data_IF_949802426595
#
_entry.id   IF_949802426595
#
_cell.length_a   1.000
_cell.length_b   1.000
_cell.length_c   1.000
_cell.angle_alpha   90.00
_cell.angle_beta   90.00
_cell.angle_gamma   90.00
#
_symmetry.space_group_name_H-M   'P 1'
#
loop_
_entity.id
_entity.type
_entity.pdbx_description
1 polymer ?
#
# COMPACT_ATOMS: atom_id res chain seq x y z
N UNK A 1 -14.45 -27.74 -21.41
CA UNK A 1 -14.91 -26.52 -21.09
C UNK A 1 -15.01 -26.49 -19.75
N UNK A 2 -14.57 -25.96 -18.79
CA UNK A 2 -14.64 -25.30 -17.79
C UNK A 2 -16.19 -25.39 -17.11
N UNK A 3 -16.08 -26.14 -15.64
CA UNK A 3 -17.50 -26.13 -15.31
C UNK A 3 -18.00 -24.74 -14.73
N UNK A 4 -19.29 -24.42 -14.49
CA UNK A 4 -19.14 -23.04 -13.79
C UNK A 4 -18.65 -22.85 -12.10
N UNK A 5 -18.42 -23.78 -11.43
CA UNK A 5 -17.74 -23.95 -10.52
C UNK A 5 -16.49 -23.10 -10.56
N UNK A 6 -15.84 -24.11 -11.62
CA UNK A 6 -14.18 -23.42 -11.66
C UNK A 6 -13.99 -22.19 -12.13
N UNK A 7 -14.96 -21.78 -13.40
CA UNK A 7 -15.48 -20.19 -13.67
C UNK A 7 -15.67 -19.12 -12.33
N UNK A 8 -16.26 -20.23 -11.54
CA UNK A 8 -16.81 -19.01 -10.66
C UNK A 8 -15.59 -18.45 -9.43
N UNK A 9 -14.80 -19.92 -9.24
CA UNK A 9 -14.07 -19.46 -8.68
C UNK A 9 -12.60 -18.98 -8.88
N UNK A 10 -12.29 -19.20 -10.26
CA UNK A 10 -11.28 -18.07 -10.95
C UNK A 10 -11.71 -17.04 -11.14
N UNK A 11 -13.07 -16.21 -11.45
CA UNK A 11 -13.35 -15.00 -11.64
C UNK A 11 -13.16 -14.32 -9.97
N UNK A 12 -13.41 -15.45 -8.82
CA UNK A 12 -13.20 -14.66 -7.58
C UNK A 12 -11.29 -14.61 -7.54
N UNK A 13 -10.88 -15.35 -7.93
CA UNK A 13 -9.04 -15.20 -7.76
C UNK A 13 -8.88 -13.82 -8.62
N UNK A 14 -9.18 -13.43 -9.94
CA UNK A 14 -8.99 -12.76 -10.52
C UNK A 14 -9.26 -11.22 -10.12
N UNK A 15 -10.91 -11.27 -9.37
CA UNK A 15 -11.56 -10.24 -8.90
C UNK A 15 -10.42 -9.66 -7.84
N UNK A 16 -9.87 -11.01 -6.75
CA UNK A 16 -9.01 -10.33 -5.78
C UNK A 16 -7.85 -10.02 -5.83
N UNK A 17 -7.10 -10.98 -6.64
CA UNK A 17 -5.57 -10.93 -6.81
C UNK A 17 -5.25 -9.93 -8.06
N UNK A 18 -6.31 -9.50 -8.79
CA UNK A 18 -6.27 -8.66 -9.62
C UNK A 18 -7.39 -7.37 -10.10
N UNK A 19 -7.58 -6.67 -11.03
CA UNK A 19 -9.32 -6.33 -11.03
C UNK A 19 -9.86 -6.77 -12.29
N UNK A 20 -9.86 -8.35 -12.09
CA UNK A 20 -11.14 -9.29 -12.55
C UNK A 20 -10.36 -9.27 -14.06
N UNK A 21 -10.89 -10.15 -15.18
CA UNK A 21 -11.02 -10.69 -16.20
C UNK A 21 -12.06 -10.37 -17.12
N UNK A 22 -12.09 -10.89 -18.54
CA UNK A 22 -12.88 -11.12 -19.47
C UNK A 22 -13.31 -12.56 -19.37
N UNK A 23 -14.31 -12.54 -20.37
CA UNK A 23 -14.61 -14.40 -20.27
C UNK A 23 -14.04 -15.20 -20.60
N UNK A 24 -13.60 -14.72 -21.67
CA UNK A 24 -12.61 -15.77 -22.56
C UNK A 24 -11.30 -15.83 -22.08
N UNK A 25 -10.53 -14.83 -21.29
CA UNK A 25 -9.49 -14.86 -20.05
C UNK A 25 -9.90 -16.01 -18.88
N UNK A 26 -10.99 -15.77 -18.44
CA UNK A 26 -11.20 -16.33 -17.44
C UNK A 26 -11.05 -18.52 -18.08
N UNK A 27 -11.90 -18.32 -18.45
CA UNK A 27 -12.10 -19.77 -19.53
C UNK A 27 -10.56 -20.46 -19.89
N UNK A 28 -9.81 -19.74 -20.40
CA UNK A 28 -8.25 -19.75 -20.30
C UNK A 28 -7.38 -19.94 -19.27
N UNK A 29 -7.86 -19.54 -18.29
CA UNK A 29 -7.23 -19.52 -16.80
C UNK A 29 -7.54 -21.13 -16.40
N UNK A 30 -9.23 -21.42 -16.66
CA UNK A 30 -9.26 -22.41 -15.92
C UNK A 30 -8.70 -23.99 -16.67
N UNK A 31 -8.67 -23.61 -17.96
CA UNK A 31 -7.88 -24.68 -18.76
C UNK A 31 -6.16 -24.71 -18.32
N UNK A 32 -5.49 -23.67 -17.68
CA UNK A 32 -4.22 -23.89 -17.55
C UNK A 32 -4.47 -24.41 -15.90
N UNK A 33 -5.68 -24.03 -15.10
CA UNK A 33 -5.25 -24.64 -13.90
C UNK A 33 -5.45 -23.51 -12.81
N UNK A 34 -6.03 -23.61 -11.75
CA UNK A 34 -6.11 -22.67 -10.55
C UNK A 34 -4.75 -22.37 -9.88
N UNK A 35 -3.98 -23.23 -9.69
CA UNK A 35 -2.58 -23.08 -8.96
C UNK A 35 -1.99 -22.78 -9.93
N UNK A 36 -1.79 -23.12 -11.61
CA UNK A 36 -1.12 -22.77 -12.27
C UNK A 36 -0.93 -21.07 -12.33
N UNK A 37 -2.32 -20.61 -12.57
CA UNK A 37 -2.97 -19.08 -12.73
C UNK A 37 -2.15 -18.27 -11.28
N UNK A 38 -2.41 -18.55 -10.13
CA UNK A 38 -1.97 -18.39 -8.94
C UNK A 38 -0.02 -17.73 -9.16
N UNK A 39 0.42 -19.18 -9.57
CA UNK A 39 2.30 -19.39 -9.89
C UNK A 39 2.39 -17.61 -11.20
N UNK A 40 1.73 -17.70 -12.07
CA UNK A 40 1.79 -16.80 -13.31
C UNK A 40 1.51 -14.80 -12.74
N UNK A 41 0.41 -15.24 -11.62
CA UNK A 41 0.49 -14.08 -10.78
C UNK A 41 1.49 -13.88 -10.13
N UNK A 42 1.67 -14.31 -9.50
CA UNK A 42 2.85 -14.39 -8.50
C UNK A 42 4.21 -13.68 -8.87
N UNK A 43 4.69 -14.45 -10.26
CA UNK A 43 5.70 -13.97 -10.94
C UNK A 43 5.63 -14.16 -12.46
N UNK A 44 4.94 -13.20 -12.90
CA UNK A 44 4.65 -12.14 -13.90
C UNK A 44 5.52 -12.60 -14.79
N UNK A 45 5.43 -12.96 -16.32
CA UNK A 45 6.77 -13.11 -17.46
C UNK A 45 5.75 -11.92 -18.38
N UNK A 46 4.78 -11.06 -18.41
CA UNK A 46 4.49 -10.27 -18.85
C UNK A 46 5.30 -8.83 -18.81
N UNK A 47 5.38 -8.12 -19.96
CA UNK A 47 6.90 -6.60 -19.82
C UNK A 47 5.28 -6.03 -18.94
N UNK A 48 6.10 -5.12 -18.37
CA UNK A 48 5.51 -3.79 -17.28
C UNK A 48 4.87 -3.32 -18.98
N UNK A 49 3.87 -1.94 -17.85
CA UNK A 49 3.21 -1.00 -18.69
C UNK A 49 4.17 -0.47 -19.65
N UNK A 50 3.91 0.46 -20.76
CA UNK A 50 4.61 1.30 -21.66
C UNK A 50 4.29 2.31 -20.99
N UNK A 51 5.30 3.04 -19.86
CA UNK A 51 5.01 4.14 -20.21
C UNK A 51 5.23 5.42 -20.93
N UNK A 52 6.31 5.26 -21.93
CA UNK A 52 6.66 6.27 -22.76
C UNK A 52 5.51 6.48 -24.01
N UNK A 53 4.30 5.54 -23.91
CA UNK A 53 3.33 6.29 -24.66
C UNK A 53 2.24 7.15 -23.73
N UNK A 54 2.21 6.86 -22.71
CA UNK A 54 1.15 7.54 -21.87
C UNK A 54 1.99 8.98 -21.55
N UNK A 55 3.50 8.92 -21.09
CA UNK A 55 3.88 10.54 -20.92
C UNK A 55 4.12 11.24 -21.96
N UNK A 56 3.92 10.58 -23.17
CA UNK A 56 4.18 11.35 -24.23
C UNK A 56 2.81 12.32 -24.67
N UNK A 57 1.36 11.48 -24.28
CA UNK A 57 0.27 12.54 -24.34
C UNK A 57 -0.07 12.59 -22.97
N UNK A 58 0.24 12.47 -21.75
CA UNK A 58 -0.65 12.86 -20.34
C UNK A 58 0.63 12.83 -19.79
N UNK A 59 2.11 14.09 -20.04
CA UNK A 59 2.65 14.00 -19.60
C UNK A 59 2.51 14.50 -18.01
N UNK A 60 3.70 13.77 -16.79
CA UNK A 60 3.05 14.65 -15.38
C UNK A 60 4.13 15.59 -15.32
N UNK A 61 3.25 16.61 -15.52
CA UNK A 61 3.77 18.13 -14.97
C UNK A 61 3.45 18.54 -13.84
N UNK A 62 4.73 19.44 -13.62
CA UNK A 62 4.06 20.13 -12.00
C UNK A 62 3.25 21.05 -12.26
N UNK A 63 1.73 20.98 -11.93
CA UNK A 63 0.75 22.02 -11.92
C UNK A 63 0.96 22.87 -10.82
N UNK A 64 0.84 24.05 -10.62
CA UNK A 64 1.28 25.06 -9.55
C UNK A 64 -0.37 24.32 -8.70
N UNK A 65 -0.27 24.49 -7.17
CA UNK A 65 -1.58 24.09 -6.60
C UNK A 65 -0.52 22.28 -6.38
N UNK A 66 -0.48 21.48 -6.85
CA UNK A 66 0.17 20.32 -6.41
C UNK A 66 -0.56 18.95 -7.00
N UNK A 67 -1.35 19.44 -8.43
CA UNK A 67 -2.60 18.97 -8.67
C UNK A 67 -1.92 17.06 -8.96
N UNK A 68 -3.04 16.43 -8.16
CA UNK A 68 -2.42 14.98 -8.02
C UNK A 68 -3.30 14.21 -9.63
N UNK A 69 -4.37 14.70 -10.15
CA UNK A 69 -4.65 14.21 -11.36
C UNK A 69 -3.90 13.59 -12.46
N UNK A 70 -2.77 14.09 -12.70
CA UNK A 70 -2.31 13.42 -13.83
C UNK A 70 -1.32 11.96 -13.10
N UNK A 71 -1.03 12.34 -11.88
CA UNK A 71 -0.72 10.89 -11.35
C UNK A 71 -1.68 9.51 -11.23
N UNK A 72 -2.65 10.59 -10.61
CA UNK A 72 -4.15 9.47 -10.64
C UNK A 72 -4.67 8.94 -11.71
N UNK A 73 -4.39 9.77 -13.40
CA UNK A 73 -4.30 9.16 -14.04
C UNK A 73 -3.40 7.77 -15.14
N UNK A 74 -2.33 7.74 -15.01
CA UNK A 74 -1.43 7.30 -15.00
C UNK A 74 -1.30 6.06 -14.30
N UNK A 75 -1.36 6.37 -12.98
CA UNK A 75 -1.79 4.87 -12.67
C UNK A 75 -3.32 4.57 -12.51
N UNK A 76 -3.70 4.92 -12.63
CA UNK A 76 -5.71 4.34 -12.99
C UNK A 76 -5.24 3.69 -14.87
N UNK A 77 -4.53 4.02 -15.28
CA UNK A 77 -4.12 3.63 -16.87
C UNK A 77 -3.02 2.55 -16.33
N UNK A 78 -2.35 2.17 -15.07
CA UNK A 78 -1.52 0.78 -15.17
C UNK A 78 -1.75 0.00 -14.84
N UNK A 79 -3.42 0.37 -13.84
CA UNK A 79 -4.13 -0.76 -13.15
C UNK A 79 -5.06 -1.04 -14.44
N UNK A 80 -5.72 -0.50 -15.15
CA UNK A 80 -6.18 -1.18 -16.69
C UNK A 80 -6.12 -1.59 -17.59
N UNK A 81 -4.44 -1.30 -18.30
CA UNK A 81 -3.78 -1.94 -18.99
C UNK A 81 -2.62 -3.22 -18.51
N UNK A 82 -1.90 -3.28 -17.38
CA UNK A 82 -1.54 -4.12 -17.07
C UNK A 82 -1.24 -5.71 -17.34
N UNK A 83 -0.31 -6.21 -17.78
CA UNK A 83 -0.26 -7.75 -17.95
C UNK A 83 0.34 -8.55 -16.06
N UNK A 84 0.36 -7.70 -15.11
CA UNK A 84 0.91 -7.75 -14.25
C UNK A 84 -0.22 -7.54 -12.92
N UNK A 85 -1.30 -8.32 -13.05
CA UNK A 85 -2.53 -7.15 -12.37
C UNK A 85 -2.19 -7.30 -10.88
N UNK A 86 -1.25 -8.95 -10.20
CA UNK A 86 -1.42 -8.67 -9.04
C UNK A 86 -0.30 -7.63 -8.15
N UNK A 87 0.60 -7.24 -9.36
CA UNK A 87 1.38 -5.85 -8.90
C UNK A 87 0.57 -4.89 -8.49
N UNK A 88 0.11 -4.21 -9.60
CA UNK A 88 -0.79 -3.17 -8.93
C UNK A 88 -1.27 -3.51 -8.09
N UNK A 89 -2.28 -4.36 -7.86
CA UNK A 89 -3.16 -4.99 -6.88
C UNK A 89 -2.00 -4.67 -5.13
N UNK A 90 -0.69 -5.51 -5.03
CA UNK A 90 -0.22 -5.00 -4.24
C UNK A 90 0.03 -3.70 -4.20
N UNK A 91 0.62 -2.95 -5.20
CA UNK A 91 1.09 -1.54 -5.22
C UNK A 91 -0.20 -0.83 -4.59
N UNK A 92 -1.84 -1.67 -4.91
CA UNK A 92 -3.11 -0.43 -3.71
C UNK A 92 -3.04 -0.79 -2.49
N UNK A 93 -2.84 -1.77 -2.04
CA UNK A 93 -2.33 -2.25 -1.22
C UNK A 93 -1.59 -1.58 -0.47
N UNK A 94 -0.68 -1.08 -0.48
CA UNK A 94 0.36 -0.66 0.16
C UNK A 94 0.22 0.78 0.45
N UNK A 95 -0.14 1.15 -0.61
CA UNK A 95 -0.67 2.54 -0.58
C UNK A 95 -2.17 2.75 0.36
N UNK A 96 -2.69 2.11 0.57
CA UNK A 96 -4.12 2.45 1.50
C UNK A 96 -3.22 1.89 2.78
N UNK A 97 -2.45 0.96 2.95
CA UNK A 97 -1.58 0.62 4.70
C UNK A 97 -0.25 1.47 4.21
N UNK A 98 0.15 2.44 3.99
CA UNK A 98 1.04 3.32 3.79
C UNK A 98 0.24 4.87 3.47
N UNK A 99 -0.41 5.16 3.96
CA UNK A 99 -1.51 6.10 3.34
C UNK A 99 -0.88 7.22 3.22
N UNK A 100 0.26 7.81 2.20
CA UNK A 100 0.59 9.43 1.73
C UNK A 100 -0.38 10.40 0.56
N UNK A 101 -0.40 11.13 1.45
CA UNK A 101 -1.43 12.17 0.75
C UNK A 101 -0.86 13.47 0.08
N UNK A 102 -0.97 13.90 -1.27
CA UNK A 102 -0.51 14.96 -2.00
C UNK A 102 -0.92 16.10 -1.63
N UNK A 103 -2.18 15.70 -0.95
CA UNK A 103 -2.78 17.35 0.03
C UNK A 103 -1.67 18.42 0.58
N UNK A 104 -1.01 17.14 1.55
CA UNK A 104 0.34 17.89 2.20
C UNK A 104 1.65 17.58 1.73
N UNK A 105 2.14 16.56 0.88
CA UNK A 105 3.37 16.39 0.24
C UNK A 105 3.22 17.71 -0.58
N UNK A 106 2.72 17.94 -1.51
CA UNK A 106 2.15 19.06 -2.61
C UNK A 106 3.23 18.59 -3.75
N UNK A 107 3.84 17.26 -3.94
CA UNK A 107 4.39 16.88 -5.24
C UNK A 107 4.47 15.68 -5.67
N UNK A 108 3.32 15.58 -6.65
CA UNK A 108 2.96 14.38 -7.41
C UNK A 108 3.98 13.63 -7.84
N UNK A 109 5.20 13.85 -8.70
CA UNK A 109 6.26 13.13 -8.53
C UNK A 109 7.17 12.02 -7.20
N UNK A 110 7.01 12.62 -5.89
CA UNK A 110 7.43 12.32 -5.04
C UNK A 110 6.07 11.11 -4.17
N UNK A 111 4.99 11.20 -4.87
CA UNK A 111 3.91 10.77 -4.66
C UNK A 111 4.31 9.35 -5.42
N UNK A 112 4.39 9.63 -6.28
CA UNK A 112 4.62 8.20 -7.97
C UNK A 112 5.85 7.75 -7.78
N UNK A 113 6.80 8.36 -6.97
CA UNK A 113 8.02 8.08 -7.01
C UNK A 113 7.54 6.54 -5.66
N UNK A 114 7.05 6.91 -4.71
CA UNK A 114 6.37 5.95 -3.89
C UNK A 114 5.92 4.90 -4.30
N UNK A 115 5.04 4.95 -5.40
CA UNK A 115 3.87 4.37 -5.98
C UNK A 115 4.83 3.34 -6.65
N UNK A 116 5.82 4.29 -7.30
CA UNK A 116 6.74 3.14 -7.85
C UNK A 116 7.79 1.65 -7.13
N UNK A 117 7.97 2.60 -6.00
CA UNK A 117 7.99 1.76 -5.05
C UNK A 117 7.65 0.53 -4.44
N UNK A 118 6.59 0.89 -3.85
CA UNK A 118 5.47 0.17 -3.88
C UNK A 118 5.47 -1.16 -5.24
N UNK A 119 5.35 -0.66 -6.22
CA UNK A 119 5.28 -2.05 -7.28
C UNK A 119 6.46 -2.43 -7.47
N UNK A 120 7.52 -2.46 -7.56
CA UNK A 120 8.97 -3.26 -7.56
C UNK A 120 8.85 -3.77 -6.38
N UNK A 121 8.66 -3.41 -5.04
CA UNK A 121 8.93 -3.94 -3.92
C UNK A 121 7.48 -4.88 -3.45
N UNK A 122 6.66 -4.14 -3.37
CA UNK A 122 5.65 -4.80 -2.44
C UNK A 122 5.30 -5.93 -2.46
N UNK A 123 5.95 -7.20 -3.62
CA UNK A 123 5.90 -8.42 -2.82
C UNK A 123 7.20 -8.95 -2.89
N UNK A 124 8.14 -8.50 -2.47
CA UNK A 124 9.21 -9.18 -1.70
C UNK A 124 8.94 -8.86 -0.28
N UNK A 125 10.11 -8.50 0.06
CA UNK A 125 10.48 -8.26 1.33
C UNK A 125 9.98 -6.90 1.74
N UNK A 126 8.93 -7.56 3.14
CA UNK A 126 7.88 -6.18 4.23
C UNK A 126 9.44 -5.63 4.71
N UNK A 127 10.67 -6.12 5.11
CA UNK A 127 11.63 -5.38 6.02
C UNK A 127 12.19 -3.99 4.76
N UNK A 128 12.51 -4.71 3.84
CA UNK A 128 12.98 -3.79 2.63
C UNK A 128 12.31 -2.96 2.24
N UNK A 129 10.98 -3.14 2.48
CA UNK A 129 9.79 -2.25 2.20
C UNK A 129 9.45 -1.25 3.57
N UNK A 130 9.52 -1.61 4.44
CA UNK A 130 9.71 -0.60 5.67
C UNK A 130 10.81 0.36 5.78
N UNK A 131 12.00 -0.35 5.59
CA UNK A 131 13.25 0.56 5.70
C UNK A 131 13.32 1.67 4.23
N UNK A 132 13.02 1.12 3.15
CA UNK A 132 12.25 1.98 1.55
C UNK A 132 11.41 3.35 2.34
N UNK A 133 10.57 2.87 3.23
CA UNK A 133 9.72 3.87 3.33
C UNK A 133 9.60 4.78 4.42
N UNK A 134 10.46 4.30 5.65
CA UNK A 134 11.20 5.60 6.58
C UNK A 134 12.03 6.29 5.58
N UNK A 135 12.65 5.91 4.60
CA UNK A 135 13.95 6.75 3.88
C UNK A 135 12.91 7.01 2.59
N UNK A 136 11.58 7.45 2.30
CA UNK A 136 10.84 7.93 1.31
C UNK A 136 10.66 9.31 1.91
N UNK A 137 10.82 10.20 0.67
CA UNK A 137 11.04 11.85 0.70
C UNK A 137 9.47 11.99 1.04
N UNK A 138 8.60 11.15 0.64
CA UNK A 138 6.82 11.44 0.23
C UNK A 138 6.60 11.79 2.01
N UNK A 139 6.69 10.26 2.40
CA UNK A 139 6.43 9.55 3.72
C UNK A 139 7.50 10.86 4.83
N UNK A 140 8.55 11.05 4.52
CA UNK A 140 9.16 12.33 5.69
C UNK A 140 9.16 13.21 5.92
N UNK A 141 8.00 13.70 5.01
CA UNK A 141 7.45 15.03 4.71
C UNK A 141 6.15 14.79 4.91
N UNK A 142 5.21 14.33 4.89
CA UNK A 142 4.01 13.39 5.17
C UNK A 142 3.75 13.55 6.77
N UNK A 143 5.03 12.35 7.22
CA UNK A 143 4.86 12.67 8.36
C UNK A 143 5.83 13.78 9.38
N UNK A 144 6.17 14.63 9.00
CA UNK A 144 7.21 15.45 9.24
C UNK A 144 8.56 14.89 9.82
N UNK A 145 8.89 14.22 9.60
CA UNK A 145 9.92 13.56 10.25
C UNK A 145 11.68 14.64 9.58
N UNK A 146 11.67 15.44 8.36
CA UNK A 146 12.33 16.45 8.73
C UNK A 146 12.63 17.38 9.63
N UNK A 147 11.71 17.10 10.18
CA UNK A 147 11.51 18.17 11.79
C UNK A 147 11.60 17.10 13.15
N UNK A 148 12.32 16.17 12.91
CA UNK A 148 12.29 15.66 13.98
C UNK A 148 14.16 15.70 14.29
N UNK A 149 14.38 16.64 15.26
CA UNK A 149 16.23 16.77 15.51
C UNK A 149 16.24 16.11 16.95
N UNK A 150 17.56 15.98 17.08
CA UNK A 150 17.93 15.10 18.46
C UNK A 150 17.64 16.28 19.94
N UNK A 151 17.76 17.37 19.69
CA UNK A 151 17.25 18.10 20.77
C UNK A 151 15.06 18.55 20.89
N UNK A 152 14.97 18.07 19.85
CA UNK A 152 13.09 18.51 20.00
C UNK A 152 12.88 16.93 19.43
N UNK A 153 12.57 16.14 19.41
CA UNK A 153 12.20 14.51 18.70
C UNK A 153 10.90 15.07 18.38
N UNK A 154 10.30 14.84 17.04
CA UNK A 154 8.73 14.52 16.52
C UNK A 154 8.04 13.17 16.41
N UNK A 155 7.46 12.94 17.31
CA UNK A 155 6.56 11.68 17.71
C UNK A 155 5.97 11.09 16.08
N UNK A 156 5.33 11.62 15.48
CA UNK A 156 4.55 11.32 14.23
C UNK A 156 5.05 10.56 13.71
N UNK A 157 6.28 10.44 12.87
CA UNK A 157 6.99 9.40 12.53
C UNK A 157 6.88 8.03 13.04
N UNK A 158 7.58 7.94 14.32
CA UNK A 158 7.29 6.86 15.35
C UNK A 158 6.00 6.30 15.55
N UNK A 159 5.53 6.94 16.50
CA UNK A 159 3.66 6.98 16.52
C UNK A 159 3.43 5.46 15.32
N UNK A 160 2.96 6.62 13.95
CA UNK A 160 2.35 5.91 12.57
C UNK A 160 3.48 4.44 12.28
N UNK A 161 4.44 4.32 12.59
CA UNK A 161 5.14 3.56 12.60
C UNK A 161 5.15 1.93 13.19
N UNK A 162 4.66 2.50 14.44
CA UNK A 162 4.65 1.40 15.44
C UNK A 162 2.47 1.29 15.38
N UNK A 163 1.85 2.16 15.38
CA UNK A 163 0.55 2.58 15.05
C UNK A 163 -0.15 1.89 14.49
N UNK A 164 0.17 2.04 12.77
CA UNK A 164 -0.95 1.82 11.97
C UNK A 164 0.58 1.30 10.73
N UNK A 165 1.21 0.95 10.81
CA UNK A 165 2.16 0.65 9.79
C UNK A 165 2.53 -0.80 10.74
N UNK A 166 2.73 -1.01 12.04
CA UNK A 166 3.41 -2.44 12.23
C UNK A 166 2.99 -3.27 13.17
N UNK A 167 2.62 -2.82 14.39
CA UNK A 167 2.60 -3.78 15.42
C UNK A 167 0.75 -3.36 15.97
N UNK A 168 0.31 -2.20 15.51
CA UNK A 168 -1.00 -1.65 16.20
C UNK A 168 -1.29 -1.75 17.51
N UNK A 169 -2.63 -0.93 17.53
CA UNK A 169 -2.71 0.34 19.37
C UNK A 169 -2.38 -1.44 20.42
N UNK A 170 -1.86 -0.98 21.76
CA UNK A 170 -1.82 -1.57 22.55
C UNK A 170 -0.61 -2.45 22.59
N UNK A 171 0.04 -2.54 21.56
CA UNK A 171 1.38 -3.45 21.43
C UNK A 171 2.51 -2.78 21.63
N UNK A 172 2.30 -1.57 22.40
CA UNK A 172 3.56 -0.41 22.44
C UNK A 172 3.06 0.42 23.39
N UNK A 173 4.35 1.75 24.14
CA UNK A 173 3.98 2.33 24.56
C UNK A 173 4.51 3.54 24.37
N UNK A 174 3.57 4.72 25.49
CA UNK A 174 4.13 6.23 24.74
C UNK A 174 5.57 6.02 24.86
N UNK A 175 6.39 5.64 26.11
CA UNK A 175 7.70 5.63 25.74
C UNK A 175 7.95 4.80 24.95
N UNK A 176 7.90 3.90 24.43
CA UNK A 176 8.33 3.38 22.73
C UNK A 176 8.20 4.44 21.96
N UNK A 177 7.16 4.83 22.03
CA UNK A 177 7.22 6.01 20.71
C UNK A 177 8.24 7.25 20.45
N UNK A 178 8.44 7.68 21.58
CA UNK A 178 9.02 8.77 21.93
C UNK A 178 10.59 7.99 21.73
N UNK A 179 11.27 6.58 22.11
CA UNK A 179 12.37 5.93 21.83
C UNK A 179 12.27 5.91 20.64
N UNK A 180 11.91 5.86 20.00
CA UNK A 180 11.20 5.48 18.17
C UNK A 180 12.32 6.84 17.76
N UNK A 181 11.04 7.54 17.99
CA UNK A 181 11.37 9.28 17.42
C UNK A 181 12.63 9.25 17.30
N UNK A 182 13.29 9.05 18.23
CA UNK A 182 15.16 9.50 18.93
C UNK A 182 15.79 8.93 18.13
N UNK A 183 15.28 7.63 17.87
CA UNK A 183 16.65 7.26 16.93
C UNK A 183 16.37 6.88 15.17
N UNK A 184 14.85 8.10 15.06
CA UNK A 184 14.83 8.36 13.50
C UNK A 184 15.37 9.98 13.51
N UNK A 185 16.09 10.25 14.36
CA UNK A 185 16.67 11.79 14.46
C UNK A 185 17.81 11.76 13.40
N UNK A 186 18.03 12.90 12.48
CA UNK A 186 18.71 13.24 12.18
C UNK A 186 17.91 12.27 10.09
N UNK A 187 17.02 11.79 9.88
CA UNK A 187 16.47 11.22 9.17
C UNK A 187 15.90 12.24 8.17
N UNK A 188 16.42 12.86 7.24
CA UNK A 188 15.59 14.01 6.95
C UNK A 188 15.64 14.32 5.45
N UNK A 189 15.38 15.21 4.83
CA UNK A 189 15.63 15.50 3.70
C UNK A 189 16.63 16.52 3.27
N UNK A 190 17.08 16.43 1.59
CA UNK A 190 18.01 17.31 0.92
C UNK A 190 17.28 18.03 0.15
N UNK A 191 16.23 19.08 0.64
CA UNK A 191 15.37 19.81 0.02
C UNK A 191 16.17 21.31 -0.65
N UNK A 192 16.32 21.25 -1.50
CA UNK A 192 16.88 23.03 -2.67
C UNK A 192 15.90 23.81 -2.21
N UNK A 193 15.89 25.08 -1.82
CA UNK A 193 15.74 26.05 -1.95
C UNK A 193 15.80 27.07 -3.35
N UNK A 194 14.53 27.51 -3.37
CA UNK A 194 13.22 27.66 -3.13
C UNK A 194 12.55 27.08 -3.54
N UNK A 195 11.63 26.15 -2.61
CA UNK A 195 10.13 25.50 -2.86
C UNK A 195 9.22 25.83 -3.66
N UNK A 196 9.52 27.67 -3.67
CA UNK A 196 8.24 27.72 -4.49
C UNK A 196 8.73 29.19 -4.73
N UNK A 197 7.75 30.21 -6.00
CA UNK A 197 6.57 29.42 -6.97
C UNK A 197 7.77 28.78 -8.11
N UNK A 198 9.28 29.00 -8.04
CA UNK A 198 9.86 28.42 -9.38
C UNK A 198 10.45 27.02 -9.61
N UNK A 199 9.41 25.87 -9.35
CA UNK A 199 9.29 24.84 -9.65
C UNK A 199 9.31 23.79 -8.50
N UNK A 200 9.49 22.86 -8.42
CA UNK A 200 9.91 21.89 -7.15
C UNK A 200 10.90 21.01 -7.81
N UNK A 201 12.04 21.04 -6.70
CA UNK A 201 13.05 20.59 -6.89
C UNK A 201 13.00 19.05 -6.15
N UNK A 202 13.51 18.25 -6.73
CA UNK A 202 13.45 16.67 -6.41
C UNK A 202 14.26 16.73 -4.88
N UNK A 203 13.62 16.47 -4.06
CA UNK A 203 14.06 15.81 -2.58
C UNK A 203 14.64 14.66 -2.75
N UNK A 204 16.06 14.55 -1.45
CA UNK A 204 16.32 13.31 -1.47
C UNK A 204 16.39 12.81 -0.06
N UNK A 205 16.32 12.04 0.64
CA UNK A 205 16.00 11.08 1.45
C UNK A 205 18.44 11.81 1.99
N UNK A 206 18.39 12.41 3.02
CA UNK A 206 19.71 12.41 3.77
C UNK A 206 19.60 11.40 5.24
N UNK A 207 20.76 10.98 6.10
CA UNK A 207 20.86 11.26 7.03
C UNK A 207 22.20 12.32 7.50
N UNK A 208 21.93 13.13 8.53
CA UNK A 208 22.58 13.90 9.39
C UNK A 208 23.41 13.76 10.51
N UNK A 209 24.68 13.01 10.59
CA UNK A 209 24.96 12.48 11.95
C UNK A 209 24.68 13.10 12.96
N UNK A 210 24.89 15.11 12.49
CA UNK A 210 25.31 15.77 13.69
C UNK A 210 23.86 16.39 14.28
N UNK A 211 23.06 15.56 13.68
CA UNK A 211 21.42 16.08 14.17
C UNK A 211 20.27 14.58 14.91
N UNK A 212 21.29 13.38 14.90
CA UNK A 212 21.28 12.20 15.30
C UNK A 212 21.57 12.27 16.42
N UNK A 213 20.25 11.89 17.34
CA UNK A 213 20.68 11.16 18.92
C UNK A 213 20.94 9.80 19.35
N UNK A 214 22.35 9.74 19.29
CA UNK A 214 23.41 8.58 19.63
C UNK A 214 23.29 8.13 21.32
N UNK A 215 22.49 8.53 21.98
CA UNK A 215 22.34 8.15 23.27
C UNK A 215 21.33 6.94 23.36
N UNK A 216 22.14 5.93 24.24
CA UNK A 216 20.96 4.77 25.04
C UNK A 216 19.41 5.21 24.88
N UNK A 217 19.02 4.04 24.13
CA UNK A 217 17.95 4.14 23.79
C UNK A 217 16.73 3.08 24.51
N UNK A 218 15.73 2.66 25.27
CA UNK A 218 15.06 1.59 25.72
C UNK A 218 13.84 1.39 24.85
N UNK A 219 13.38 0.48 24.15
CA UNK A 219 12.54 0.39 23.05
C UNK A 219 12.43 -1.15 23.19
N UNK A 220 10.84 -1.32 23.35
CA UNK A 220 10.23 -2.77 23.29
C UNK A 220 10.90 -3.92 23.85
N UNK A 221 11.23 -3.35 25.07
CA UNK A 221 12.60 -4.06 25.96
C UNK A 221 13.97 -4.49 25.62
N UNK A 222 14.33 -3.72 24.84
CA UNK A 222 15.49 -3.86 24.41
C UNK A 222 16.48 -2.39 24.40
N UNK A 223 17.45 -2.72 25.13
CA UNK A 223 18.40 -1.23 25.66
C UNK A 223 19.56 -1.19 24.48
N UNK A 224 19.91 -0.45 24.14
CA UNK A 224 21.13 -0.24 23.11
C UNK A 224 21.36 1.35 22.41
N UNK A 225 22.46 1.66 21.74
CA UNK A 225 22.20 2.75 20.94
C UNK A 225 21.73 2.57 19.49
N UNK A 226 20.30 2.35 19.51
CA UNK A 226 19.56 2.53 18.50
C UNK A 226 19.69 3.64 17.42
N UNK A 227 19.29 3.08 16.23
CA UNK A 227 18.99 3.75 14.58
C UNK A 227 18.32 3.58 14.11
N UNK A 228 17.44 3.92 12.77
CA UNK A 228 15.80 3.93 12.48
C UNK A 228 16.14 2.47 12.01
N UNK A 229 16.71 2.08 11.48
CA UNK A 229 16.97 0.50 10.99
C UNK A 229 16.99 -0.73 12.17
N UNK A 230 17.74 -0.32 13.12
CA UNK A 230 17.93 -1.04 14.02
C UNK A 230 16.39 -1.14 15.18
N UNK A 231 15.24 -0.28 15.01
CA UNK A 231 14.23 -0.01 15.52
C UNK A 231 13.07 -0.73 14.51
N UNK A 232 13.22 -0.91 13.30
CA UNK A 232 12.72 -1.74 12.30
C UNK A 232 13.01 -3.12 12.13
N UNK A 233 14.56 -3.50 12.70
CA UNK A 233 14.49 -5.27 13.11
C UNK A 233 14.15 -5.70 14.22
N UNK A 234 14.01 -4.32 15.48
CA UNK A 234 13.23 -4.67 16.83
C UNK A 234 11.74 -5.08 16.53
N UNK A 235 11.44 -4.24 15.84
CA UNK A 235 9.46 -4.19 15.61
C UNK A 235 9.50 -5.57 14.50
N UNK A 236 9.68 -5.80 13.44
CA UNK A 236 9.66 -7.56 13.43
C UNK A 236 10.28 -8.52 13.90
N UNK A 237 10.53 -8.18 15.26
CA UNK A 237 10.75 -9.73 16.04
C UNK A 237 9.74 -10.25 17.00
N UNK A 238 8.56 -8.87 17.03
CA UNK A 238 7.02 -8.72 17.61
C UNK A 238 6.42 -9.61 16.98
N UNK A 239 5.82 -10.46 17.87
CA UNK A 239 4.81 -11.52 17.22
C UNK A 239 3.18 -10.49 16.48
N UNK A 240 3.29 -9.35 17.49
CA UNK A 240 2.09 -8.54 16.95
C UNK A 240 2.48 -8.31 15.30
N UNK A 241 3.61 -7.60 14.92
CA UNK A 241 3.86 -7.17 13.64
C UNK A 241 3.43 -8.35 12.57
N UNK A 242 4.07 -9.59 12.68
CA UNK A 242 2.92 -10.41 12.06
C UNK A 242 1.91 -10.25 11.60
N UNK A 243 1.15 -10.54 13.10
CA UNK A 243 -0.77 -10.86 13.11
C UNK A 243 -1.17 -9.26 12.26
N UNK A 244 -0.39 -8.32 12.68
CA UNK A 244 -0.93 -7.13 12.08
C UNK A 244 -0.91 -7.18 10.39
N UNK A 245 0.35 -7.44 9.91
CA UNK A 245 0.32 -7.41 8.28
C UNK A 245 -0.46 -7.95 7.77
N UNK A 246 -0.57 -9.48 8.32
CA UNK A 246 -1.01 -10.29 8.05
C UNK A 246 -2.98 -10.13 8.38
N UNK A 247 -3.46 -9.69 9.17
CA UNK A 247 -4.59 -8.95 9.48
C UNK A 247 -4.87 -8.35 8.06
N UNK A 248 -4.04 -7.05 7.82
CA UNK A 248 -4.41 -6.29 6.44
C UNK A 248 -4.36 -6.80 5.32
N UNK A 249 -3.74 -8.07 5.17
CA UNK A 249 -3.61 -8.91 3.81
C UNK A 249 -5.17 -9.70 3.68
N UNK A 250 -5.26 -10.31 4.96
CA UNK A 250 -6.77 -10.80 4.98
C UNK A 250 -7.82 -9.41 4.41
N UNK A 251 -8.00 -8.88 5.07
CA UNK A 251 -8.64 -7.72 5.45
C UNK A 251 -8.91 -7.40 4.03
N UNK A 252 -7.63 -6.77 3.00
CA UNK A 252 -7.41 -6.21 1.41
C UNK A 252 -8.00 -7.70 0.58
N UNK A 253 -7.76 -8.91 1.50
CA UNK A 253 -7.67 -9.77 0.00
C UNK A 253 -8.94 -10.85 0.17
N UNK A 254 -9.50 -10.73 1.50
CA UNK A 254 -10.37 -12.15 1.71
C UNK A 254 -11.87 -11.47 2.05
N UNK A 255 -11.69 -11.14 3.14
CA UNK A 255 -13.30 -10.52 3.96
C UNK A 255 -12.89 -8.98 4.22
N UNK A 256 -13.86 -8.30 4.76
CA UNK A 256 -13.77 -7.16 5.26
C UNK A 256 -13.59 -7.52 6.87
N UNK A 257 -12.91 -6.90 7.10
CA UNK A 257 -12.73 -6.51 8.82
C UNK A 257 -12.87 -5.48 9.08
N UNK A 258 -13.76 -5.19 11.19
CA UNK A 258 -13.42 -4.04 11.38
C UNK A 258 -12.56 -2.78 10.21
N UNK A 259 -12.68 -1.60 11.05
CA UNK A 259 -11.24 -0.55 10.82
C UNK A 259 -9.76 -1.14 11.99
N UNK A 260 -9.16 -0.38 11.33
CA UNK A 260 -7.81 -0.68 11.91
C UNK A 260 -7.74 -0.35 13.31
N UNK A 261 -7.98 0.98 13.92
CA UNK A 261 -8.34 1.64 15.02
C UNK A 261 -8.65 0.88 16.07
N UNK A 262 -9.61 -0.37 15.92
CA UNK A 262 -10.63 -1.09 16.68
C UNK A 262 -10.03 -2.69 16.60
N UNK A 263 -8.83 -2.60 16.08
CA UNK A 263 -8.20 -4.19 16.34
C UNK A 263 -7.40 -4.42 17.41
N UNK A 264 -7.55 -3.49 18.82
CA UNK A 264 -7.12 -4.02 19.38
C UNK A 264 -7.89 -4.55 21.02
N UNK A 265 -9.47 -4.54 20.50
CA UNK A 265 -10.76 -5.02 20.83
C UNK A 265 -11.36 -5.47 20.34
N UNK A 266 -11.38 -5.47 19.21
CA UNK A 266 -12.05 -6.96 18.13
C UNK A 266 -11.11 -8.09 17.65
N UNK A 267 -11.83 -8.93 17.89
CA UNK A 267 -10.80 -10.48 17.25
C UNK A 267 -10.91 -10.33 15.59
N UNK A 268 -9.83 -11.03 14.74
CA UNK A 268 -10.09 -10.93 13.89
C UNK A 268 -11.56 -11.72 13.36
N UNK A 269 -11.56 -11.75 12.24
CA UNK A 269 -12.98 -12.84 11.20
C UNK A 269 -12.70 -13.81 11.50
N UNK A 270 -11.33 -14.29 11.22
CA UNK A 270 -10.69 -15.88 10.82
C UNK A 270 -9.25 -15.72 11.77
N UNK A 271 -9.35 -16.18 12.99
CA UNK A 271 -8.02 -16.04 14.03
C UNK A 271 -7.15 -16.72 13.33
N UNK A 272 -7.59 -17.89 12.68
CA UNK A 272 -6.61 -19.18 12.29
C UNK A 272 -5.74 -19.01 11.15
N UNK A 273 -6.81 -18.23 10.37
CA UNK A 273 -6.54 -17.74 8.67
C UNK A 273 -5.37 -16.55 9.01
N UNK A 274 -5.30 -15.67 9.75
CA UNK A 274 -4.58 -14.76 10.36
C UNK A 274 -2.98 -15.66 11.30
N UNK A 275 -3.15 -16.14 12.39
CA UNK A 275 -2.11 -17.02 12.58
C UNK A 275 -1.62 -17.80 11.29
N UNK A 276 -1.97 -18.41 10.85
CA UNK A 276 -0.89 -18.90 9.84
C UNK A 276 -0.68 -18.48 8.45
N UNK A 277 -1.34 -17.24 8.13
CA UNK A 277 -0.35 -15.96 7.48
C UNK A 277 0.90 -15.41 8.24
N UNK A 278 0.65 -14.98 9.40
CA UNK A 278 1.60 -14.66 10.83
C UNK A 278 2.51 -15.77 10.66
N UNK A 279 2.38 -16.80 10.64
CA UNK A 279 3.67 -17.93 10.73
C UNK A 279 4.23 -17.63 9.45
N UNK A 280 3.79 -17.93 8.50
CA UNK A 280 4.32 -17.90 7.59
C UNK A 280 4.99 -16.49 6.56
N UNK A 281 4.83 -15.82 7.08
CA UNK A 281 5.85 -14.37 7.40
C UNK A 281 6.97 -14.69 8.31
N UNK A 282 6.76 -15.11 9.37
CA UNK A 282 8.12 -15.12 10.11
C UNK A 282 9.11 -16.34 9.88
N UNK A 283 8.31 -17.54 9.42
CA UNK A 283 9.36 -18.40 8.75
C UNK A 283 10.12 -17.96 7.39
N UNK A 284 9.16 -17.56 6.64
CA UNK A 284 9.89 -17.03 5.28
C UNK A 284 10.63 -14.75 5.55
N UNK A 285 11.25 -15.03 6.63
CA UNK A 285 11.75 -13.79 6.79
C UNK A 285 10.91 -12.35 6.35
N UNK A 286 9.79 -12.38 6.71
CA UNK A 286 8.98 -11.34 5.73
C UNK A 286 8.94 -11.25 4.46
N UNK A 287 9.15 -12.32 3.25
CA UNK A 287 8.81 -12.60 2.50
C UNK A 287 7.43 -12.45 2.16
N UNK A 288 6.71 -11.72 1.22
CA UNK A 288 5.22 -11.46 1.07
C UNK A 288 4.30 -12.27 -0.11
N UNK A 289 4.95 -12.94 -0.96
CA UNK A 289 4.86 -14.01 -1.65
C UNK A 289 4.58 -15.18 -1.34
N UNK A 290 5.29 -15.81 -0.58
CA UNK A 290 4.98 -17.15 0.47
C UNK A 290 4.04 -17.21 1.08
N UNK A 291 3.25 -16.01 1.53
CA UNK A 291 2.28 -15.48 2.36
C UNK A 291 1.25 -15.65 1.25
N UNK A 292 1.60 -14.74 0.50
CA UNK A 292 0.31 -14.43 -0.95
C UNK A 292 -0.33 -15.91 -1.47
N UNK A 293 0.63 -16.65 -2.24
CA UNK A 293 0.75 -18.05 -2.39
C UNK A 293 -0.05 -19.05 -1.57
N UNK A 294 -0.42 -19.05 -0.17
CA UNK A 294 -0.86 -19.63 0.97
C UNK A 294 -1.68 -19.54 0.72
N UNK A 295 -2.12 -17.75 1.04
CA UNK A 295 -3.81 -17.59 0.93
C UNK A 295 -4.38 -17.44 0.12
N UNK A 296 -4.01 -17.38 -1.25
CA UNK A 296 -4.77 -18.03 -2.74
C UNK A 296 -5.20 -19.12 -2.73
N UNK A 297 -4.10 -19.99 -2.00
CA UNK A 297 -4.45 -21.78 -2.05
C UNK A 297 -5.50 -22.30 -1.23
N UNK A 298 -5.73 -21.56 0.01
CA UNK A 298 -6.31 -21.67 1.05
C UNK A 298 -7.74 -21.73 0.83
N UNK A 299 -8.51 -22.80 1.55
CA UNK A 299 -9.86 -22.96 1.76
C UNK A 299 -10.70 -21.84 2.05
N UNK A 300 -10.53 -20.93 3.14
CA UNK A 300 -10.84 -19.94 3.89
C UNK A 300 -10.67 -18.52 2.86
N UNK A 301 -9.95 -18.42 1.72
CA UNK A 301 -9.77 -17.84 0.80
C UNK A 301 -11.09 -17.94 -0.73
N UNK A 302 -10.56 -19.72 -1.02
CA UNK A 302 -11.68 -20.45 -1.53
C UNK A 302 -13.47 -19.83 -1.37
N UNK A 303 -13.67 -20.08 -0.16
CA UNK A 303 -15.02 -19.91 0.27
C UNK A 303 -15.74 -18.46 0.66
N UNK A 304 -14.44 -17.70 0.81
CA UNK A 304 -14.69 -16.31 0.83
C UNK A 304 -15.39 -15.14 -0.36
N UNK A 305 -16.35 -16.37 -1.45
CA UNK A 305 -17.14 -15.65 -2.18
C UNK A 305 -17.85 -14.15 -1.60
N UNK A 306 -17.72 -13.33 -2.63
CA UNK A 306 -18.79 -12.23 -1.85
C UNK A 306 -18.94 -11.63 -0.65
N UNK A 307 -17.30 -12.29 0.36
CA UNK A 307 -17.31 -11.44 1.62
C UNK A 307 -16.36 -10.22 2.04
N UNK A 308 -16.05 -9.77 0.23
CA UNK A 308 -15.76 -8.12 0.53
C UNK A 308 -15.77 -7.47 -0.25
N UNK A 309 -16.18 -6.16 0.24
CA UNK A 309 -16.68 -5.04 -0.62
C UNK A 309 -15.87 -4.67 -1.60
N UNK A 310 -16.23 -4.50 -3.02
CA UNK A 310 -15.14 -3.39 -4.10
C UNK A 310 -14.76 -2.24 -3.18
N UNK A 311 -13.71 -1.77 -3.53
CA UNK A 311 -13.36 -0.48 -3.00
C UNK A 311 -13.66 0.42 -4.45
N UNK A 312 -14.02 1.47 -4.33
CA UNK A 312 -13.79 2.31 -5.75
C UNK A 312 -13.18 2.20 -6.99
N UNK A 313 -11.91 1.96 -6.66
CA UNK A 313 -10.60 1.68 -7.81
C UNK A 313 -11.05 0.19 -8.55
N UNK A 314 -10.94 -0.70 -7.29
CA UNK A 314 -11.58 -1.86 -7.97
C UNK A 314 -12.80 -2.09 -8.76
N UNK A 315 -13.97 -1.49 -8.80
CA UNK A 315 -15.25 -1.10 -9.35
C UNK A 315 -14.73 -0.33 -10.84
N UNK A 316 -13.94 0.89 -10.93
CA UNK A 316 -13.56 1.49 -12.37
C UNK A 316 -13.09 1.20 -13.15
N UNK A 317 -11.85 0.23 -12.18
CA UNK A 317 -10.66 -0.11 -13.13
C UNK A 317 -10.97 -1.84 -13.34
N UNK A 318 -12.55 -2.68 -12.84
CA UNK A 318 -13.12 -3.99 -13.39
C UNK A 318 -14.06 -3.39 -14.56
N UNK A 319 -14.67 -2.26 -14.27
CA UNK A 319 -15.62 -2.15 -15.65
C UNK A 319 -14.87 -1.37 -16.50
N UNK A 320 -13.38 -0.87 -16.39
CA UNK A 320 -12.68 -0.33 -17.88
C UNK A 320 -11.89 -1.78 -18.44
N UNK A 321 -11.57 -2.76 -17.48
CA UNK A 321 -11.41 -4.12 -17.99
C UNK A 321 -12.57 -4.94 -18.41
N UNK A 322 -13.34 -4.58 -18.46
CA UNK A 322 -14.42 -5.71 -18.81
C UNK A 322 -15.43 -4.98 -19.81
N UNK A 323 -15.45 -3.82 -20.01
CA UNK A 323 -15.91 -2.98 -21.52
C UNK A 323 -14.36 -3.51 -22.46
N UNK A 324 -13.47 -3.36 -22.25
CA UNK A 324 -12.53 -3.18 -23.06
C UNK A 324 -12.02 -1.57 -24.07
N UNK A 325 -12.65 -0.86 -23.15
CA UNK A 325 -12.91 0.32 -23.44
C UNK A 325 -11.66 1.38 -23.48
N UNK A 326 -10.76 0.75 -23.02
CA UNK A 326 -9.16 1.68 -22.63
C UNK A 326 -8.16 0.65 -23.26
N UNK A 327 -8.02 1.26 -24.93
CA UNK A 327 -6.94 0.30 -25.43
C UNK A 327 -6.05 1.45 -25.86
N UNK A 328 -5.60 2.71 -24.98
CA UNK A 328 -4.27 3.19 -25.36
C UNK A 328 -4.33 4.65 -24.52
N UNK A 329 -3.74 5.73 -24.92
CA UNK A 329 -3.78 6.80 -23.84
C UNK A 329 -4.72 7.97 -24.63
N UNK A 330 -5.70 7.42 -23.62
CA UNK A 330 -7.23 8.23 -24.33
C UNK A 330 -7.20 9.65 -24.03
N UNK A 331 -7.41 10.42 -24.57
CA UNK A 331 -7.69 12.46 -23.61
C UNK A 331 -8.68 12.12 -22.59
N UNK A 332 -9.86 11.26 -22.60
CA UNK A 332 -10.78 11.25 -21.25
C UNK A 332 -9.80 10.71 -20.05
N UNK A 333 -8.47 10.16 -20.07
CA UNK A 333 -7.66 9.72 -18.93
C UNK A 333 -7.77 10.35 -17.80
N UNK A 334 -7.28 11.28 -17.72
CA UNK A 334 -7.34 12.20 -16.59
C UNK A 334 -8.87 12.29 -15.71
N UNK A 335 -9.73 12.18 -17.02
CA UNK A 335 -11.09 12.66 -16.34
C UNK A 335 -11.73 11.19 -15.46
N UNK A 336 -10.87 9.85 -16.34
CA UNK A 336 -11.32 8.35 -15.32
C UNK A 336 -10.19 8.59 -14.33
N UNK A 337 -9.36 9.29 -14.07
CA UNK A 337 -8.49 9.01 -13.09
C UNK A 337 -9.02 9.75 -11.85
N UNK A 338 -9.86 10.18 -12.00
CA UNK A 338 -11.06 11.28 -10.96
C UNK A 338 -12.11 10.44 -10.71
N UNK A 339 -12.46 9.14 -11.35
CA UNK A 339 -13.74 8.78 -11.19
C UNK A 339 -14.07 8.10 -9.69
N UNK A 340 -12.75 6.93 -9.13
CA UNK A 340 -12.59 6.41 -7.92
C UNK A 340 -12.58 7.73 -6.93
N UNK A 341 -12.26 8.78 -7.28
CA UNK A 341 -12.57 9.97 -6.24
C UNK A 341 -14.02 10.29 -5.78
N UNK A 342 -14.85 10.11 -6.85
CA UNK A 342 -15.72 10.66 -6.92
C UNK A 342 -16.99 9.70 -6.06
N UNK A 343 -16.33 8.27 -5.98
CA UNK A 343 -17.00 7.51 -5.73
C UNK A 343 -16.35 7.01 -3.91
N UNK A 344 -15.36 7.99 -3.39
CA UNK A 344 -15.09 7.97 -1.97
C UNK A 344 -13.25 7.68 -1.90
N UNK A 345 -12.90 7.31 -3.29
CA UNK A 345 -11.35 6.67 -2.94
C UNK A 345 -10.49 7.96 -4.01
N UNK A 346 -9.94 8.51 -3.55
CA UNK A 346 -9.25 9.71 -4.54
C UNK A 346 -7.53 8.85 -4.18
N UNK A 347 -7.41 8.56 -5.22
CA UNK A 347 -6.08 7.78 -5.12
C UNK A 347 -4.78 9.34 -5.04
N UNK A 348 -3.64 8.51 -4.58
CA UNK A 348 -2.78 9.62 -4.33
C UNK A 348 -3.12 10.55 -2.98
N UNK A 349 -4.27 10.90 -2.71
CA UNK A 349 -4.55 11.55 -1.70
C UNK A 349 -5.38 11.05 -0.31
N UNK A 350 -5.03 9.75 0.19
CA UNK A 350 -5.53 9.45 1.07
C UNK A 350 -6.25 10.80 2.38
N UNK A 351 -7.57 10.10 3.00
CA UNK A 351 -7.99 11.39 3.81
C UNK A 351 -7.61 11.79 4.69
N UNK A 352 -6.54 10.43 5.50
CA UNK A 352 -5.52 10.63 6.72
C UNK A 352 -4.59 9.54 6.16
N UNK A 353 -3.32 9.59 7.37
CA UNK A 353 -2.56 8.59 7.50
C UNK A 353 -2.78 7.26 7.69
N UNK A 354 -4.34 7.01 8.31
CA UNK A 354 -4.96 5.73 8.68
C UNK A 354 -5.68 4.89 6.86
N UNK A 355 -5.47 6.01 6.12
CA UNK A 355 -5.73 5.53 4.51
C UNK A 355 -7.36 5.62 4.75
N UNK A 356 -7.92 4.89 3.25
CA UNK A 356 -9.37 4.75 3.75
C UNK A 356 -10.05 4.08 4.56
N UNK A 357 -11.48 4.28 4.88
CA UNK A 357 -12.31 3.31 5.38
C UNK A 357 -12.76 2.40 4.37
N UNK A 358 -12.97 1.38 4.86
CA UNK A 358 -13.25 0.05 3.94
C UNK A 358 -14.55 -0.52 4.37
N UNK A 359 -14.87 -1.93 3.46
CA UNK A 359 -15.92 -2.83 3.78
C UNK A 359 -17.79 -1.41 3.48
N UNK A 360 -18.19 -1.53 4.35
CA UNK A 360 -19.69 -1.06 4.00
C UNK A 360 -19.62 0.44 4.02
N UNK A 361 -18.83 0.82 4.55
CA UNK A 361 -18.41 2.50 3.96
C UNK A 361 -18.38 2.83 2.37
N UNK A 362 -17.95 1.96 1.70
CA UNK A 362 -18.02 2.40 0.37
C UNK A 362 -19.50 2.27 -0.12
N UNK A 363 -20.26 1.99 0.37
CA UNK A 363 -21.71 2.25 -0.25
C UNK A 363 -22.26 2.83 1.11
N UNK A 364 -22.11 3.59 1.99
CA UNK A 364 -22.94 4.10 2.68
C UNK A 364 -23.14 5.76 1.78
N UNK A 365 -24.24 6.56 1.77
CA UNK A 365 -24.62 7.57 1.29
C UNK A 365 -23.71 8.90 1.63
N UNK A 366 -23.11 9.35 0.67
CA UNK A 366 -22.72 11.06 1.31
C UNK A 366 -23.03 11.87 2.12
N UNK A 367 -24.50 11.82 2.04
CA UNK A 367 -25.07 12.73 2.93
C UNK A 367 -24.74 12.82 4.43
N UNK A 368 -24.00 11.74 4.94
CA UNK A 368 -24.27 11.87 6.40
C UNK A 368 -22.76 12.18 6.38
N UNK A 369 -21.69 12.40 6.15
CA UNK A 369 -20.39 13.06 6.41
C UNK A 369 -20.71 14.75 5.83
N UNK A 370 -21.09 15.30 7.04
CA UNK A 370 -21.17 17.02 6.98
C UNK A 370 -20.57 16.87 8.31
#
# INVERSE_FOLDING_TARGET
MASREDIALMSHLMRRAGFGASRDEIEQMCEQGYETTIEQLLNPTGPPVDEYDLYRHHPITEVPGGAAAPGQAAWLYFMATTQRPLEEKMTLFWHHVFATGNAKVDNCFHIMDQIAMFRSQGMGSYRDLLKGLAADPAMIFWLDNNENHKHAPNENWGRELLELFSLGVGNYTEKDVFECSRAFTGWTLDAKMPRYPYGRFPWKFVFRPEDHDYSEKTFLGQTGNFNGEDIIEIVLQQEACSKFIARHLYNFFVADEPQVPAWNIEEPRNPEAVEMMAKILVENDYEIKPVLRAMFNSDFFKEALNQKVKSPVEVVIGTLRGTGDLTGSDPKLEALGKEPGYLGQDILDPPSVEGWHTGREWIKDRKSVV
#
